data_IF_558132609936
#
_entry.id   IF_558132609936
#
_cell.length_a   1.000
_cell.length_b   1.000
_cell.length_c   1.000
_cell.angle_alpha   90.00
_cell.angle_beta   90.00
_cell.angle_gamma   90.00
#
_symmetry.space_group_name_H-M   'P 1'
#
loop_
_entity.id
_entity.type
_entity.pdbx_description
1 polymer ?
#
# COMPACT_ATOMS: atom_id res chain seq x y z
N UNK A 1 19.13 -2.68 16.70
CA UNK A 1 17.90 -2.88 16.24
C UNK A 1 17.17 -4.03 16.02
N UNK A 2 15.87 -4.13 16.53
CA UNK A 2 15.02 -5.37 17.21
C UNK A 2 14.77 -6.35 15.76
N UNK A 3 15.28 -7.43 15.98
CA UNK A 3 15.07 -8.40 14.99
C UNK A 3 14.20 -8.27 14.33
N UNK A 4 14.04 -8.98 12.99
CA UNK A 4 12.36 -8.65 12.29
C UNK A 4 11.57 -9.49 12.66
N UNK A 5 10.23 -9.32 12.47
CA UNK A 5 9.43 -11.03 12.56
C UNK A 5 9.36 -11.05 11.24
N UNK A 6 10.21 -12.75 11.22
CA UNK A 6 9.57 -13.55 9.99
C UNK A 6 8.88 -14.96 10.09
N UNK A 7 8.33 -15.34 9.12
CA UNK A 7 7.43 -16.57 8.90
C UNK A 7 7.82 -17.32 7.94
N UNK A 8 7.54 -18.47 8.23
CA UNK A 8 8.27 -19.35 7.30
C UNK A 8 6.94 -19.54 6.23
N UNK A 9 7.47 -19.37 5.19
CA UNK A 9 6.65 -19.55 3.49
C UNK A 9 7.56 -20.16 2.62
N UNK A 10 7.82 -21.16 2.45
CA UNK A 10 8.98 -21.89 1.85
C UNK A 10 7.48 -22.34 0.63
N UNK A 11 6.40 -23.03 0.93
CA UNK A 11 5.60 -23.56 0.25
C UNK A 11 4.76 -22.33 -0.46
N UNK A 12 4.32 -20.99 0.02
CA UNK A 12 4.03 -20.32 -0.57
C UNK A 12 4.46 -19.37 -1.88
N UNK A 13 3.82 -19.12 -2.87
CA UNK A 13 4.23 -17.95 -3.23
C UNK A 13 3.54 -16.47 -3.45
N UNK A 14 4.07 -15.55 -3.87
CA UNK A 14 3.20 -14.18 -3.77
C UNK A 14 2.00 -14.34 -3.66
N UNK A 15 1.16 -15.19 -5.07
CA UNK A 15 -0.09 -14.83 -5.18
C UNK A 15 -1.21 -15.95 -4.33
N UNK A 16 -0.05 -16.89 -3.66
CA UNK A 16 -0.77 -17.90 -2.87
C UNK A 16 -0.95 -16.97 -2.05
N UNK A 17 0.06 -16.54 -1.17
CA UNK A 17 -0.23 -15.92 0.09
C UNK A 17 -1.01 -14.94 0.03
N UNK A 18 -1.35 -13.73 -1.19
CA UNK A 18 -2.48 -13.34 -1.54
C UNK A 18 -3.54 -14.16 -1.14
N UNK A 19 -3.55 -14.52 -1.88
CA UNK A 19 -5.24 -15.66 -1.73
C UNK A 19 -5.87 -16.41 -0.14
N UNK A 20 -4.77 -16.86 0.15
CA UNK A 20 -4.63 -16.98 1.96
C UNK A 20 -5.08 -16.39 2.58
N UNK A 21 -4.56 -14.82 2.42
CA UNK A 21 -4.86 -13.45 3.49
C UNK A 21 -6.16 -13.23 3.00
N UNK A 22 -6.94 -13.27 2.12
CA UNK A 22 -8.29 -12.65 1.55
C UNK A 22 -9.32 -12.53 2.77
N UNK A 23 -9.20 -13.09 3.97
CA UNK A 23 -9.70 -12.53 5.05
C UNK A 23 -9.69 -10.99 5.66
N UNK A 24 -8.52 -10.62 5.47
CA UNK A 24 -7.40 -9.51 5.84
C UNK A 24 -8.05 -8.59 4.34
N UNK A 25 -8.97 -8.66 3.96
CA UNK A 25 -8.86 -7.43 2.60
C UNK A 25 -7.45 -7.04 1.81
N UNK A 26 -6.66 -8.01 1.69
CA UNK A 26 -5.70 -7.34 0.82
C UNK A 26 -5.83 -6.13 -0.46
N UNK A 27 -5.03 -5.04 -0.14
CA UNK A 27 -5.56 -4.17 -1.41
C UNK A 27 -4.36 -3.87 -2.69
N UNK A 28 -3.63 -4.89 -2.82
CA UNK A 28 -2.53 -5.21 -3.68
C UNK A 28 -1.47 -6.26 -3.00
N UNK A 29 -1.13 -6.50 -4.81
CA UNK A 29 0.52 -6.93 -4.86
C UNK A 29 1.40 -6.18 -5.84
N UNK A 30 2.58 -6.07 -5.58
CA UNK A 30 3.30 -5.82 -5.87
C UNK A 30 4.67 -7.16 -6.68
N UNK A 31 4.33 -6.89 -7.68
CA UNK A 31 5.52 -8.31 -8.34
C UNK A 31 6.33 -7.52 -9.06
N UNK A 32 7.58 -7.63 -9.20
CA UNK A 32 8.61 -7.02 -9.90
C UNK A 32 9.13 -8.33 -10.95
N UNK A 33 9.23 -7.72 -12.35
CA UNK A 33 10.07 -8.69 -13.54
C UNK A 33 10.66 -7.91 -14.07
N UNK A 34 12.03 -9.08 -14.20
CA UNK A 34 13.10 -8.34 -15.02
C UNK A 34 13.25 -8.43 -16.31
N UNK A 35 13.47 -7.94 -17.42
CA UNK A 35 12.98 -8.37 -18.86
C UNK A 35 12.17 -9.27 -19.47
N UNK A 36 10.88 -9.50 -18.41
CA UNK A 36 9.82 -10.16 -19.13
C UNK A 36 9.96 -11.68 -18.28
N UNK A 37 11.27 -12.25 -17.98
CA UNK A 37 11.31 -13.95 -17.69
C UNK A 37 12.04 -13.74 -16.05
N UNK A 38 12.52 -13.05 -15.65
CA UNK A 38 13.13 -12.77 -14.33
C UNK A 38 12.52 -12.38 -13.05
N UNK A 39 11.43 -12.98 -12.46
CA UNK A 39 11.23 -12.30 -10.97
C UNK A 39 11.87 -11.95 -10.30
N UNK A 40 11.67 -11.13 -9.37
CA UNK A 40 12.08 -10.12 -8.63
C UNK A 40 12.31 -11.14 -7.64
N UNK A 41 13.28 -10.20 -6.52
CA UNK A 41 13.68 -11.07 -5.40
C UNK A 41 12.47 -11.19 -4.11
N UNK A 42 11.46 -9.45 -4.17
CA UNK A 42 11.08 -9.08 -3.31
C UNK A 42 9.65 -8.94 -4.05
N UNK A 43 8.32 -9.63 -3.17
CA UNK A 43 6.98 -9.31 -3.42
C UNK A 43 6.38 -8.21 -2.29
N UNK A 44 5.51 -7.59 -2.49
CA UNK A 44 5.03 -6.33 -1.57
C UNK A 44 3.49 -6.62 -1.31
N UNK A 45 2.89 -6.99 -0.53
CA UNK A 45 1.57 -7.51 -0.50
C UNK A 45 1.41 -6.56 0.73
N UNK A 46 0.57 -5.56 0.12
CA UNK A 46 0.06 -4.54 1.08
C UNK A 46 -1.58 -4.47 1.65
N UNK A 47 -2.19 -4.49 3.09
CA UNK A 47 -3.50 -4.52 3.73
C UNK A 47 -3.50 -4.22 5.26
N UNK A 48 -4.67 -4.22 5.96
CA UNK A 48 -4.54 -3.25 6.77
C UNK A 48 -5.31 -1.84 6.95
N UNK A 49 -4.83 -0.70 7.48
CA UNK A 49 -5.26 0.59 7.35
C UNK A 49 -4.11 1.45 5.83
N UNK A 50 -5.08 1.97 5.47
CA UNK A 50 -4.34 2.50 4.34
C UNK A 50 -4.98 3.81 3.76
N UNK A 51 -4.46 4.91 3.77
CA UNK A 51 -5.34 6.37 3.11
C UNK A 51 -5.52 5.97 1.38
N UNK A 52 -6.79 6.48 0.70
CA UNK A 52 -6.72 6.71 -0.29
C UNK A 52 -6.68 8.29 -1.02
N UNK A 53 -5.85 8.29 -2.02
CA UNK A 53 -5.47 9.71 -2.40
C UNK A 53 -6.18 9.11 -3.84
N UNK A 54 -7.15 9.97 -4.39
CA UNK A 54 -7.58 10.60 -5.73
C UNK A 54 -7.68 11.40 -6.39
N UNK A 55 -7.28 11.53 -7.38
CA UNK A 55 -7.68 12.54 -8.54
C UNK A 55 -8.31 12.86 -9.67
N UNK A 56 -9.42 13.25 -9.81
CA UNK A 56 -9.99 13.62 -11.07
C UNK A 56 -10.18 14.76 -11.39
N UNK A 57 -11.57 14.69 -12.56
CA UNK A 57 -12.27 15.65 -13.01
C UNK A 57 -12.92 16.94 -11.90
N UNK A 58 -13.18 16.41 -10.82
CA UNK A 58 -14.04 17.11 -9.32
C UNK A 58 -12.65 17.36 -8.84
N UNK A 59 -11.59 17.44 -9.05
CA UNK A 59 -10.46 17.67 -8.11
C UNK A 59 -9.92 16.08 -7.01
N UNK A 60 -9.58 16.58 -5.96
CA UNK A 60 -8.64 16.02 -5.43
C UNK A 60 -9.28 15.40 -4.12
N UNK A 61 -10.12 14.11 -3.98
CA UNK A 61 -10.28 13.44 -3.12
C UNK A 61 -9.51 12.47 -1.80
N UNK A 62 -9.30 12.56 -0.75
CA UNK A 62 -9.00 11.63 0.17
C UNK A 62 -9.75 10.62 1.06
N UNK A 63 -9.56 9.48 1.12
CA UNK A 63 -10.76 8.60 1.43
C UNK A 63 -12.41 8.86 1.09
N UNK A 64 -12.37 9.52 0.09
CA UNK A 64 -13.57 9.73 -0.50
C UNK A 64 -14.03 11.08 -0.11
N UNK A 65 -13.15 12.24 0.67
CA UNK A 65 -13.87 13.30 1.22
C UNK A 65 -13.33 13.81 0.16
N UNK A 66 -13.60 15.22 -0.85
CA UNK A 66 -13.04 16.55 -1.38
C UNK A 66 -12.23 17.00 -1.38
N UNK A 67 -10.69 17.31 -1.22
CA UNK A 67 -9.75 18.27 -0.41
C UNK A 67 -9.64 19.35 -1.67
N UNK A 68 -10.08 19.54 -2.37
CA UNK A 68 -9.88 20.97 -3.67
C UNK A 68 -10.29 20.57 -4.82
N UNK A 69 -10.94 21.15 -5.52
CA UNK A 69 -11.59 20.84 -6.55
C UNK A 69 -10.63 22.02 -7.73
N UNK A 70 -9.45 22.15 -7.27
CA UNK A 70 -8.44 22.89 -8.37
C UNK A 70 -7.76 22.44 -9.04
N UNK A 71 -7.58 22.33 -10.16
CA UNK A 71 -6.56 21.33 -11.00
C UNK A 71 -5.41 21.89 -10.94
N UNK A 72 -5.15 22.59 -9.96
CA UNK A 72 -3.22 23.29 -10.19
C UNK A 72 -2.57 22.45 -9.36
N UNK A 73 -1.21 22.34 -10.21
CA UNK A 73 -0.25 21.23 -9.66
C UNK A 73 0.07 21.66 -8.71
N UNK A 74 0.72 22.61 -8.00
CA UNK A 74 0.96 22.85 -6.77
C UNK A 74 0.15 22.67 -5.77
N UNK A 75 -1.56 23.18 -5.67
CA UNK A 75 -2.37 22.35 -4.56
C UNK A 75 -2.65 21.27 -4.80
N UNK A 76 -2.64 20.56 -5.87
CA UNK A 76 -2.83 19.15 -6.10
C UNK A 76 -1.16 18.52 -5.12
N UNK A 77 -0.03 18.69 -6.02
CA UNK A 77 0.62 18.47 -4.74
C UNK A 77 0.76 18.56 -3.49
N UNK A 78 0.39 19.85 -2.83
CA UNK A 78 0.40 19.96 -1.31
C UNK A 78 -0.35 19.10 -0.51
N UNK A 79 -1.78 18.89 -1.17
CA UNK A 79 -2.83 18.38 -1.27
C UNK A 79 -2.27 16.74 -0.82
N UNK A 80 -1.51 15.97 -1.49
CA UNK A 80 -0.55 14.94 -1.66
C UNK A 80 -0.28 14.60 -0.73
N UNK A 81 0.86 15.98 -0.51
CA UNK A 81 2.01 16.19 0.98
C UNK A 81 1.35 15.91 2.50
N UNK A 82 -0.06 16.55 2.17
CA UNK A 82 -0.69 16.82 3.44
C UNK A 82 -1.56 15.29 3.73
N UNK A 83 -2.10 14.88 2.85
CA UNK A 83 -2.48 12.77 2.75
C UNK A 83 -1.15 12.40 3.52
N UNK A 84 -0.08 12.51 2.68
CA UNK A 84 1.06 11.53 3.43
C UNK A 84 1.64 11.39 4.64
N UNK A 85 1.19 12.83 5.45
CA UNK A 85 1.61 13.04 6.34
C UNK A 85 0.45 11.99 7.42
N UNK A 86 -0.44 11.79 7.14
CA UNK A 86 -1.72 11.20 7.69
C UNK A 86 -1.74 9.62 7.36
N UNK A 87 -0.61 9.46 6.19
CA UNK A 87 -0.67 7.60 6.05
C UNK A 87 -0.13 7.06 7.69
N UNK A 88 -0.77 5.64 7.78
CA UNK A 88 -0.13 5.22 8.42
C UNK A 88 1.02 4.77 8.77
N UNK A 89 1.77 4.62 9.84
CA UNK A 89 3.30 3.91 9.45
C UNK A 89 3.19 2.08 9.18
N UNK A 90 3.59 1.94 8.64
CA UNK A 90 4.21 0.38 8.42
C UNK A 90 4.59 -0.25 9.04
N UNK A 91 4.83 -0.29 10.98
CA UNK A 91 5.20 -1.05 11.39
C UNK A 91 4.33 -1.64 11.97
N UNK A 92 4.48 -2.84 12.39
CA UNK A 92 3.80 -4.25 12.38
C UNK A 92 3.21 -3.98 13.56
N UNK A 93 1.97 -4.10 14.18
CA UNK A 93 1.04 -4.05 15.06
C UNK A 93 0.56 -5.28 15.34
N UNK A 94 1.56 -6.32 16.47
CA UNK A 94 1.31 -7.57 16.65
C UNK A 94 0.64 -7.60 17.75
N UNK A 95 -0.33 -7.51 18.25
CA UNK A 95 -0.73 -7.51 19.77
C UNK A 95 -0.22 -8.95 20.54
N UNK A 96 0.42 -8.94 21.47
CA UNK A 96 0.68 -9.61 22.08
C UNK A 96 2.30 -10.42 21.59
N UNK A 97 3.02 -10.09 20.48
CA UNK A 97 4.53 -10.28 20.17
C UNK A 97 5.33 -8.84 20.85
#
# INVERSE_FOLDING_TARGET
MQPPFDIAADLDTPVSAYLKLASFAPRFLLESVEGGERLARYSFLGFGDALEVAVDADGLRVDGAPVTSTPDRDVLLDGLRTALRRAPRLEPLLPGV
#
